data_IF_004375523918
#
_entry.id   IF_004375523918
#
_cell.length_a   1.000
_cell.length_b   1.000
_cell.length_c   1.000
_cell.angle_alpha   90.00
_cell.angle_beta   90.00
_cell.angle_gamma   90.00
#
_symmetry.space_group_name_H-M   'P 1'
#
loop_
_entity.id
_entity.type
_entity.pdbx_description
1 polymer ?
#
# COMPACT_ATOMS: atom_id res chain seq x y z
N UNK A 1 -30.83 9.07 16.60
CA UNK A 1 -29.50 7.90 15.89
C UNK A 1 -28.59 8.39 15.13
N UNK A 2 -27.50 8.44 15.59
CA UNK A 2 -26.48 9.00 14.77
C UNK A 2 -25.69 7.70 13.71
N UNK A 3 -25.98 7.60 12.16
CA UNK A 3 -25.50 6.86 11.76
C UNK A 3 -24.31 7.19 10.25
N UNK A 4 -23.28 6.47 10.06
CA UNK A 4 -21.80 6.23 9.52
C UNK A 4 -21.85 5.71 8.79
N UNK A 5 -21.35 6.42 6.84
CA UNK A 5 -20.91 4.84 6.76
C UNK A 5 -19.57 5.30 6.28
N UNK A 6 -18.96 4.13 6.35
CA UNK A 6 -17.47 4.17 6.08
C UNK A 6 -16.98 3.29 5.24
N UNK A 7 -16.28 3.89 4.31
CA UNK A 7 -15.75 3.09 2.64
C UNK A 7 -14.36 2.50 2.93
N UNK A 8 -14.27 1.47 3.25
CA UNK A 8 -12.72 0.41 3.80
C UNK A 8 -12.75 0.36 5.15
N UNK A 9 -12.70 -0.79 5.70
CA UNK A 9 -12.39 -1.37 6.97
C UNK A 9 -11.20 -1.91 7.54
N UNK A 10 -9.70 -1.40 6.64
CA UNK A 10 -8.71 -1.20 7.20
C UNK A 10 -8.48 -0.41 8.07
N UNK A 11 -7.05 -0.19 8.90
CA UNK A 11 -6.59 0.46 9.60
C UNK A 11 -6.88 2.14 9.85
N UNK A 12 -7.96 2.89 8.49
CA UNK A 12 -8.14 4.04 8.66
C UNK A 12 -9.61 3.79 9.43
N UNK A 13 -10.04 3.13 8.46
CA UNK A 13 -11.64 2.81 8.85
C UNK A 13 -12.27 2.32 10.29
N UNK A 14 -11.38 1.35 10.73
CA UNK A 14 -11.42 0.35 11.60
C UNK A 14 -11.00 1.57 13.11
N UNK A 15 -10.11 2.57 12.78
CA UNK A 15 -9.88 3.38 13.81
C UNK A 15 -10.82 4.78 13.70
N UNK A 16 -11.47 4.80 12.79
CA UNK A 16 -12.37 5.85 12.70
C UNK A 16 -13.74 5.21 13.76
N UNK A 17 -14.41 3.85 13.30
CA UNK A 17 -15.19 2.82 13.99
C UNK A 17 -14.67 2.60 15.10
N UNK A 18 -13.82 2.61 15.68
CA UNK A 18 -13.49 2.03 17.35
C UNK A 18 -13.48 3.63 17.61
N UNK A 19 -13.58 4.88 17.22
CA UNK A 19 -13.56 6.46 18.16
C UNK A 19 -15.07 6.35 18.04
N UNK A 20 -16.12 6.34 17.19
CA UNK A 20 -17.36 6.66 16.81
C UNK A 20 -18.59 5.41 17.39
N UNK A 21 -18.00 4.01 17.36
CA UNK A 21 -18.79 3.55 18.34
C UNK A 21 -18.55 3.59 19.84
N UNK A 22 -17.45 4.34 20.50
CA UNK A 22 -17.30 4.45 21.73
C UNK A 22 -18.13 6.16 22.06
N UNK A 23 -18.92 6.70 21.30
CA UNK A 23 -19.56 7.53 21.50
C UNK A 23 -20.54 7.53 20.80
N UNK A 24 -21.60 5.82 20.94
CA UNK A 24 -22.89 5.70 20.24
C UNK A 24 -23.01 5.39 19.55
N UNK A 25 -22.22 5.89 17.93
CA UNK A 25 -22.59 5.93 16.55
C UNK A 25 -22.51 4.80 15.79
N UNK A 26 -23.83 4.62 15.20
CA UNK A 26 -23.62 3.27 14.35
C UNK A 26 -22.47 3.53 13.14
N UNK A 27 -21.67 2.29 12.79
CA UNK A 27 -21.09 2.50 11.41
C UNK A 27 -21.20 1.27 10.90
N UNK A 28 -21.97 1.51 9.94
CA UNK A 28 -22.08 0.30 8.36
C UNK A 28 -20.52 0.88 7.86
N UNK A 29 -19.83 -0.69 7.97
CA UNK A 29 -18.69 -0.50 6.74
C UNK A 29 -18.73 -1.54 5.66
N UNK A 30 -18.25 -0.75 4.84
CA UNK A 30 -17.98 -1.74 3.79
C UNK A 30 -16.74 -1.61 3.44
N UNK A 31 -16.46 -3.31 2.61
CA UNK A 31 -15.19 -3.13 2.27
C UNK A 31 -15.04 -3.77 0.63
N UNK A 32 -14.20 -3.96 -0.24
CA UNK A 32 -13.61 -4.61 -1.36
C UNK A 32 -13.33 -5.69 -1.07
N UNK A 33 -13.28 -6.19 -0.16
CA UNK A 33 -11.96 -7.58 -0.20
C UNK A 33 -13.65 -8.72 1.10
N UNK A 34 -12.47 -9.76 0.86
CA UNK A 34 -13.69 -10.84 2.01
C UNK A 34 -13.25 -10.45 3.57
N UNK A 35 -12.02 -10.05 3.97
CA UNK A 35 -11.86 -9.72 5.49
C UNK A 35 -11.01 -8.14 4.87
N UNK A 36 -11.47 -7.02 6.08
CA UNK A 36 -11.40 -5.78 5.98
C UNK A 36 -9.91 -5.01 6.24
N UNK A 37 -8.85 -6.43 5.66
CA UNK A 37 -7.38 -6.02 6.39
C UNK A 37 -6.55 -4.94 5.05
N UNK A 38 -7.14 -4.83 4.27
CA UNK A 38 -6.84 -4.13 2.84
C UNK A 38 -5.51 -4.45 2.81
N UNK A 39 -4.15 -2.76 2.80
CA UNK A 39 -3.40 -3.29 2.31
C UNK A 39 -2.22 -4.04 3.45
N UNK A 40 -2.86 -4.18 4.79
CA UNK A 40 -2.00 -5.07 6.18
C UNK A 40 -1.83 -6.22 5.34
N UNK A 41 -2.79 -6.65 4.51
CA UNK A 41 -2.75 -8.29 3.92
C UNK A 41 -2.01 -8.26 2.42
N UNK A 42 -2.60 -7.63 1.73
CA UNK A 42 -2.30 -7.17 -0.30
C UNK A 42 -1.12 -6.81 0.07
N UNK A 43 -0.68 -5.94 1.10
CA UNK A 43 0.48 -4.80 0.53
C UNK A 43 1.83 -4.79 1.50
N UNK A 44 1.26 -5.32 2.44
CA UNK A 44 3.01 -5.54 3.48
C UNK A 44 3.19 -7.07 3.54
N UNK A 45 4.39 -7.18 2.70
CA UNK A 45 4.92 -9.06 2.86
C UNK A 45 4.81 -9.51 4.11
N UNK A 46 4.64 -10.49 3.61
CA UNK A 46 3.96 -12.17 4.65
C UNK A 46 5.11 -11.87 5.71
N UNK A 47 6.85 -11.59 5.48
CA UNK A 47 7.28 -11.79 6.85
C UNK A 47 7.14 -11.02 7.80
N UNK A 48 6.10 -9.78 7.84
CA UNK A 48 5.69 -8.79 8.89
C UNK A 48 4.42 -9.79 9.52
N UNK A 49 4.64 -10.97 9.77
CA UNK A 49 3.18 -11.40 10.37
C UNK A 49 2.72 -11.33 11.63
N UNK A 50 3.88 -10.99 12.42
CA UNK A 50 3.20 -10.39 13.82
C UNK A 50 2.68 -9.26 13.82
N UNK A 51 3.72 -8.39 12.77
CA UNK A 51 2.54 -7.30 12.88
C UNK A 51 0.96 -7.16 12.14
N UNK A 52 0.98 -8.15 11.08
CA UNK A 52 0.18 -8.12 10.32
C UNK A 52 -1.38 -9.02 11.31
N UNK A 53 -0.84 -10.06 12.14
CA UNK A 53 -1.67 -10.39 13.57
C UNK A 53 -2.25 -9.50 14.40
N UNK A 54 -1.30 -8.70 14.92
CA UNK A 54 -1.66 -7.26 15.88
C UNK A 54 -2.35 -6.86 15.38
N UNK A 55 -2.11 -6.40 13.74
CA UNK A 55 -3.71 -5.04 13.38
C UNK A 55 -4.47 -6.33 13.08
N UNK A 56 -4.95 -7.37 12.30
CA UNK A 56 -5.88 -8.19 12.38
C UNK A 56 -6.82 -8.40 13.83
N UNK A 57 -6.23 -8.40 14.84
CA UNK A 57 -7.11 -8.62 16.44
C UNK A 57 -7.55 -7.35 16.12
N UNK A 58 -6.73 -6.41 15.97
CA UNK A 58 -7.40 -4.85 16.34
C UNK A 58 -8.71 -4.54 15.38
N UNK A 59 -8.46 -4.90 14.51
CA UNK A 59 -9.58 -4.67 13.00
C UNK A 59 -10.99 -5.92 13.29
N UNK A 60 -10.52 -7.01 13.55
CA UNK A 60 -11.45 -7.48 14.01
C UNK A 60 -12.05 -7.36 15.08
N UNK A 61 -11.49 -7.19 16.55
CA UNK A 61 -12.14 -6.16 17.52
C UNK A 61 -13.20 -5.45 17.40
N UNK A 62 -12.77 -4.53 16.40
CA UNK A 62 -13.85 -3.05 16.11
C UNK A 62 -14.76 -3.39 15.14
N UNK A 63 -14.55 -4.85 13.97
CA UNK A 63 -15.74 -4.59 12.82
C UNK A 63 -16.46 -5.71 13.75
N UNK A 64 -16.26 -6.65 14.42
CA UNK A 64 -17.28 -7.38 15.45
C UNK A 64 -18.09 -6.39 16.10
N UNK A 65 -18.27 -5.23 16.59
CA UNK A 65 -18.67 -4.46 17.51
C UNK A 65 -20.12 -4.56 17.00
N UNK A 66 -20.91 -4.76 18.33
CA UNK A 66 -22.40 -4.28 18.02
C UNK A 66 -23.05 -3.34 17.44
N UNK A 67 -22.30 -2.20 17.22
CA UNK A 67 -22.22 -1.01 16.68
C UNK A 67 -21.63 -0.40 15.27
N UNK A 68 -21.23 -2.06 15.10
CA UNK A 68 -20.65 -2.49 13.62
C UNK A 68 -21.49 -3.13 13.08
N UNK A 69 -22.32 -2.60 11.37
CA UNK A 69 -22.62 -3.37 10.13
C UNK A 69 -21.74 -3.96 9.31
N UNK A 70 -21.08 -4.50 9.12
CA UNK A 70 -19.82 -4.90 8.36
C UNK A 70 -20.60 -5.40 6.90
N UNK A 71 -20.37 -5.20 5.71
CA UNK A 71 -20.63 -5.57 4.22
C UNK A 71 -19.09 -6.14 3.45
N UNK A 72 -18.75 -7.03 3.62
CA UNK A 72 -17.54 -7.59 2.95
C UNK A 72 -18.37 -7.29 1.47
N UNK A 73 -16.51 -7.83 0.66
CA UNK A 73 -17.00 -7.78 -0.92
C UNK A 73 -17.91 -6.94 -1.53
N UNK A 74 -17.63 -5.54 -1.35
CA UNK A 74 -18.54 -4.85 -1.92
C UNK A 74 -17.62 -3.47 -2.23
N UNK A 75 -17.18 -3.27 -3.38
CA UNK A 75 -16.37 -2.25 -3.64
C UNK A 75 -17.29 -0.90 -4.01
N UNK A 76 -17.30 0.08 -3.66
CA UNK A 76 -17.80 1.44 -4.04
C UNK A 76 -17.31 1.99 -5.47
N UNK A 77 -18.16 1.77 -6.47
CA UNK A 77 -17.80 2.33 -7.70
C UNK A 77 -17.89 1.37 -8.97
N UNK A 78 -17.72 -0.28 -8.09
CA UNK A 78 -17.99 -1.42 -8.97
C UNK A 78 -19.20 -1.96 -8.59
N UNK A 79 -19.51 -2.37 -7.46
CA UNK A 79 -20.47 -2.89 -6.47
C UNK A 79 -22.04 -1.98 -6.79
N UNK A 80 -21.37 -0.84 -5.52
CA UNK A 80 -22.13 0.50 -5.58
C UNK A 80 -21.77 1.63 -5.55
N UNK A 81 -22.61 2.22 -6.82
CA UNK A 81 -22.57 3.50 -7.46
C UNK A 81 -22.51 4.87 -6.08
N UNK A 82 -21.53 5.49 -5.93
CA UNK A 82 -21.41 7.26 -4.92
C UNK A 82 -22.78 7.40 -5.25
N UNK A 83 -23.43 8.07 -6.16
CA UNK A 83 -24.69 8.44 -6.18
C UNK A 83 -25.96 7.94 -4.99
N UNK A 84 -26.00 6.39 -5.32
CA UNK A 84 -27.21 5.94 -4.56
C UNK A 84 -26.60 5.55 -3.14
N UNK A 85 -25.46 5.81 -2.32
CA UNK A 85 -25.37 5.68 -1.04
C UNK A 85 -24.99 7.60 -0.47
N UNK A 86 -24.76 8.38 -1.35
CA UNK A 86 -24.87 9.82 -0.92
C UNK A 86 -25.87 10.33 -0.80
N UNK A 87 -27.37 9.56 -1.68
CA UNK A 87 -28.45 10.21 -1.96
C UNK A 87 -29.18 9.50 -0.20
N UNK A 88 -28.67 8.73 0.60
CA UNK A 88 -28.97 8.41 1.84
C UNK A 88 -28.75 9.65 2.60
N UNK A 89 -29.54 9.95 3.65
CA UNK A 89 -28.62 11.08 4.30
C UNK A 89 -28.46 10.61 5.86
N UNK A 90 -26.90 10.10 5.30
CA UNK A 90 -26.25 10.22 6.73
C UNK A 90 -26.04 11.23 7.68
N UNK A 91 -25.64 10.88 8.65
CA UNK A 91 -24.90 11.53 9.33
C UNK A 91 -23.55 12.45 9.23
N UNK A 92 -22.72 11.40 8.65
CA UNK A 92 -21.38 11.34 7.50
C UNK A 92 -21.16 10.42 6.76
N UNK A 93 -20.45 10.50 5.86
CA UNK A 93 -19.54 9.58 5.12
C UNK A 93 -18.13 9.55 4.82
N UNK A 94 -17.56 8.51 5.31
CA UNK A 94 -15.97 8.70 5.72
C UNK A 94 -15.11 7.22 4.52
N UNK A 95 -14.29 8.10 3.61
CA UNK A 95 -13.57 7.82 2.95
C UNK A 95 -12.26 7.22 3.44
N UNK A 96 -12.01 5.43 4.06
CA UNK A 96 -10.85 5.16 4.33
C UNK A 96 -10.69 3.99 3.43
N UNK A 97 -10.65 3.71 1.99
CA UNK A 97 -10.39 2.99 1.08
C UNK A 97 -9.15 2.79 0.64
N UNK A 98 -8.35 3.91 1.13
CA UNK A 98 -7.01 3.90 0.97
C UNK A 98 -6.39 4.39 -0.89
N UNK A 99 -5.26 3.85 -1.29
CA UNK A 99 -5.02 4.03 -2.17
C UNK A 99 -4.31 2.74 -2.89
N UNK A 100 -4.86 2.20 -4.15
CA UNK A 100 -4.21 0.79 -4.25
C UNK A 100 -4.36 0.93 -6.00
N UNK A 101 -4.54 2.18 -6.55
CA UNK A 101 -4.08 2.47 -8.38
C UNK A 101 -2.55 2.64 -8.05
N UNK A 102 -1.72 1.77 -8.55
CA UNK A 102 -0.36 2.10 -8.81
C UNK A 102 -0.13 3.33 -9.72
N UNK A 103 0.73 4.51 -9.67
CA UNK A 103 0.58 5.47 -9.87
C UNK A 103 1.49 5.13 -11.65
N UNK A 104 1.20 5.41 -13.25
CA UNK A 104 1.60 5.43 -14.04
C UNK A 104 3.04 5.57 -13.88
N UNK A 105 3.75 4.40 -14.72
CA UNK A 105 5.07 5.30 -15.61
C UNK A 105 5.44 6.05 -16.18
N UNK A 106 6.20 6.44 -15.94
CA UNK A 106 6.87 8.16 -17.21
C UNK A 106 6.16 7.71 -18.52
N UNK A 107 6.50 6.31 -18.88
CA UNK A 107 6.42 5.55 -20.74
C UNK A 107 5.53 4.61 -20.57
N UNK A 108 4.44 5.13 -20.56
CA UNK A 108 2.75 4.24 -20.84
C UNK A 108 3.23 2.87 -21.59
N UNK A 109 4.16 3.31 -22.57
CA UNK A 109 4.61 1.62 -23.85
C UNK A 109 4.77 0.19 -22.96
N UNK A 110 5.44 1.01 -21.79
CA UNK A 110 6.17 -0.37 -20.72
C UNK A 110 5.43 -1.45 -20.39
N UNK A 111 3.80 -1.07 -20.57
CA UNK A 111 3.33 -1.58 -20.02
C UNK A 111 2.79 -2.63 -20.85
N UNK A 112 3.16 -2.79 -21.99
CA UNK A 112 2.94 -3.61 -22.97
C UNK A 112 4.13 -5.25 -22.70
N UNK A 113 4.62 -4.99 -22.23
CA UNK A 113 5.80 -5.99 -21.90
C UNK A 113 6.00 -6.99 -20.47
N UNK A 114 5.84 -7.97 -20.82
CA UNK A 114 5.54 -9.33 -19.87
C UNK A 114 6.95 -9.01 -18.77
N UNK A 115 7.46 -8.16 -18.53
CA UNK A 115 8.57 -8.66 -17.50
C UNK A 115 8.55 -7.01 -17.10
N UNK A 116 7.75 -6.17 -17.02
CA UNK A 116 7.25 -5.14 -16.61
C UNK A 116 5.91 -5.06 -15.17
N UNK A 117 6.28 -4.89 -14.42
CA UNK A 117 5.45 -4.73 -12.98
C UNK A 117 4.81 -3.79 -12.41
N UNK A 118 3.39 -3.26 -11.71
CA UNK A 118 3.83 -2.28 -10.51
C UNK A 118 4.00 -2.93 -9.58
N UNK A 119 4.18 -2.05 -8.65
CA UNK A 119 4.69 -2.64 -6.85
C UNK A 119 2.88 -3.15 -6.21
N UNK A 120 1.97 -2.99 -6.38
CA UNK A 120 0.91 -3.57 -5.57
C UNK A 120 0.32 -5.10 -6.57
N UNK A 121 0.40 -5.20 -7.48
CA UNK A 121 0.39 -6.36 -8.07
C UNK A 121 1.69 -7.65 -7.89
N UNK A 122 2.36 -6.74 -8.02
CA UNK A 122 3.98 -7.54 -7.75
C UNK A 122 4.02 -8.11 -5.77
N UNK A 123 3.70 -7.27 -5.02
CA UNK A 123 3.48 -7.58 -3.95
C UNK A 123 2.61 -8.46 -3.28
N UNK A 124 1.10 -8.45 -4.52
CA UNK A 124 0.11 -9.28 -3.43
C UNK A 124 0.59 -10.50 -4.16
N UNK A 125 1.26 -10.55 -5.48
CA UNK A 125 1.41 -12.02 -5.68
C UNK A 125 2.49 -12.81 -4.74
N UNK A 126 3.52 -11.96 -4.50
CA UNK A 126 4.17 -12.53 -3.40
C UNK A 126 3.34 -13.37 -2.00
N UNK A 127 2.50 -11.68 -1.68
CA UNK A 127 2.70 -12.45 -0.20
C UNK A 127 1.09 -13.58 -0.40
N UNK A 128 0.59 -14.23 -1.59
CA UNK A 128 -0.65 -14.90 -2.17
C UNK A 128 -0.14 -16.09 -2.94
N UNK A 129 0.81 -16.55 -3.58
CA UNK A 129 1.23 -17.14 -4.63
C UNK A 129 1.47 -18.58 -4.45
N UNK A 130 1.64 -18.53 -2.62
CA UNK A 130 1.79 -20.03 -1.98
C UNK A 130 0.44 -20.16 -1.38
N UNK A 131 -0.36 -19.85 -2.02
CA UNK A 131 -1.91 -20.05 -1.10
C UNK A 131 -2.62 -21.39 -2.54
N UNK A 132 -2.85 -22.70 -1.92
CA UNK A 132 -3.45 -23.65 -2.47
C UNK A 132 -4.41 -23.24 -4.06
N UNK A 133 -5.22 -21.94 -3.76
CA UNK A 133 -6.39 -21.91 -4.44
C UNK A 133 -6.00 -20.12 -5.02
N UNK A 134 -4.63 -19.82 -5.10
CA UNK A 134 -4.25 -18.55 -5.48
C UNK A 134 -4.68 -18.47 -7.38
N UNK A 135 -4.96 -17.24 -7.70
CA UNK A 135 -5.64 -16.94 -8.93
C UNK A 135 -5.36 -15.89 -9.18
N UNK A 136 -4.89 -15.31 -8.68
CA UNK A 136 -4.06 -13.72 -8.65
C UNK A 136 -2.83 -13.86 -10.12
N UNK A 137 -2.05 -12.67 -10.09
CA UNK A 137 -1.46 -12.25 -11.33
C UNK A 137 0.06 -13.07 -10.94
N UNK A 138 0.34 -13.42 -12.04
CA UNK A 138 1.39 -14.46 -12.25
C UNK A 138 3.06 -13.31 -12.60
N UNK A 139 3.76 -13.60 -11.69
CA UNK A 139 5.36 -13.33 -11.99
C UNK A 139 6.67 -14.02 -11.80
N UNK A 140 6.98 -13.99 -13.39
CA UNK A 140 8.60 -14.31 -13.61
C UNK A 140 9.42 -13.78 -12.61
N UNK A 141 10.07 -13.64 -11.53
CA UNK A 141 11.13 -13.08 -11.27
C UNK A 141 12.50 -13.70 -12.19
N UNK A 142 13.24 -12.27 -12.18
CA UNK A 142 14.90 -12.56 -13.23
C UNK A 142 15.46 -11.84 -13.07
N UNK A 143 16.75 -12.49 -12.75
CA UNK A 143 17.58 -11.72 -12.24
C UNK A 143 18.18 -10.43 -13.16
N UNK A 144 18.72 -9.52 -12.94
CA UNK A 144 19.38 -8.30 -13.02
C UNK A 144 18.06 -7.17 -12.87
N UNK A 145 17.46 -7.13 -11.63
CA UNK A 145 15.99 -6.53 -11.45
C UNK A 145 16.35 -5.29 -11.35
N UNK A 146 15.39 -4.16 -12.47
CA UNK A 146 15.20 -2.57 -11.20
C UNK A 146 14.16 -2.79 -10.72
N UNK A 147 14.35 -1.99 -9.91
CA UNK A 147 13.50 -1.59 -9.09
C UNK A 147 13.40 0.25 -8.66
N UNK A 148 12.46 0.61 -9.63
CA UNK A 148 12.30 2.50 -9.50
C UNK A 148 11.66 2.70 -8.48
N UNK A 149 11.65 3.83 -7.82
CA UNK A 149 11.12 4.29 -6.56
C UNK A 149 12.07 4.36 -5.60
N UNK A 150 11.78 4.96 -4.35
CA UNK A 150 12.68 5.56 -3.47
C UNK A 150 11.51 5.47 -1.77
N UNK A 151 10.61 4.72 -1.64
CA UNK A 151 10.08 4.64 -0.51
C UNK A 151 10.30 2.93 0.37
N UNK A 152 10.34 3.28 1.36
CA UNK A 152 10.16 1.70 2.13
C UNK A 152 9.93 0.46 1.56
N UNK A 153 8.26 0.80 0.95
CA UNK A 153 8.08 -0.31 -0.30
C UNK A 153 8.91 -0.57 -1.71
N UNK A 154 9.67 0.61 -1.97
CA UNK A 154 10.13 -0.37 -3.20
C UNK A 154 11.75 -1.44 -2.61
N UNK A 155 12.12 -0.50 -1.13
CA UNK A 155 12.99 -1.61 -0.47
C UNK A 155 12.42 -3.36 0.01
N UNK A 156 11.06 -2.92 0.08
CA UNK A 156 10.79 -4.25 0.64
C UNK A 156 10.24 -4.93 -1.19
N UNK A 157 10.39 -4.73 -2.14
CA UNK A 157 10.22 -5.20 -3.32
C UNK A 157 11.36 -5.32 -3.86
N UNK A 158 12.64 -4.90 -3.43
CA UNK A 158 14.42 -5.15 -3.73
C UNK A 158 14.47 -6.59 -3.31
N UNK A 159 13.87 -6.49 -1.59
CA UNK A 159 13.79 -7.37 -1.06
C UNK A 159 13.26 -8.95 -1.12
N UNK A 160 11.84 -8.69 -2.32
CA UNK A 160 11.20 -10.26 -2.54
C UNK A 160 11.86 -10.39 -3.29
N UNK A 161 12.52 -9.26 -4.65
CA UNK A 161 13.34 -10.00 -5.86
C UNK A 161 14.23 -10.76 -5.64
N UNK A 162 15.45 -10.48 -4.07
CA UNK A 162 16.75 -11.19 -3.59
C UNK A 162 16.05 -12.09 -3.21
N UNK A 163 14.92 -12.02 -2.37
CA UNK A 163 14.52 -13.72 -1.68
C UNK A 163 14.46 -14.60 -2.60
N UNK A 164 13.39 -14.09 -3.93
CA UNK A 164 13.42 -14.81 -4.60
C UNK A 164 13.77 -15.74 -5.59
N UNK A 165 15.34 -14.86 -6.03
CA UNK A 165 16.12 -15.21 -6.92
C UNK A 165 17.16 -16.30 -6.28
N UNK A 166 17.04 -16.18 -4.61
CA UNK A 166 17.91 -16.86 -4.38
C UNK A 166 16.52 -18.39 -3.82
N UNK A 167 15.76 -17.96 -3.72
CA UNK A 167 14.89 -19.50 -4.08
C UNK A 167 14.96 -20.21 -4.78
N UNK A 168 14.86 -19.51 -6.19
CA UNK A 168 15.16 -20.15 -7.61
C UNK A 168 16.36 -21.34 -7.68
N UNK A 169 17.22 -20.75 -7.04
CA UNK A 169 18.58 -21.53 -6.87
C UNK A 169 19.03 -22.77 -5.65
N UNK A 170 18.09 -22.42 -4.70
CA UNK A 170 18.66 -23.47 -3.77
C UNK A 170 17.25 -24.00 -3.05
N UNK A 171 16.09 -23.59 -3.45
CA UNK A 171 15.17 -24.32 -2.81
C UNK A 171 15.05 -26.08 -3.16
N UNK A 172 15.72 -26.54 -4.12
CA UNK A 172 15.52 -27.78 -4.42
C UNK A 172 16.85 -28.63 -3.61
N UNK A 173 17.47 -27.87 -2.66
CA UNK A 173 18.71 -28.49 -2.44
C UNK A 173 18.69 -28.10 -0.98
N UNK A 174 18.07 -27.09 -0.40
CA UNK A 174 17.47 -27.41 1.24
C UNK A 174 16.14 -27.46 1.65
N UNK A 175 16.47 -28.93 2.23
CA UNK A 175 14.72 -29.50 3.05
C UNK A 175 14.81 -28.61 3.96
N UNK A 176 13.46 -28.38 3.57
CA UNK A 176 12.25 -27.53 4.56
C UNK A 176 12.64 -25.67 4.10
N UNK A 177 13.08 -25.78 3.37
CA UNK A 177 13.58 -24.47 2.86
C UNK A 177 12.08 -23.46 3.24
N UNK A 178 12.50 -22.34 3.80
CA UNK A 178 11.35 -21.10 4.65
C UNK A 178 12.15 -20.02 3.88
N UNK A 179 10.97 -19.29 3.02
CA UNK A 179 11.35 -17.56 2.58
C UNK A 179 11.45 -16.48 3.50
N UNK A 180 10.56 -16.82 4.54
CA UNK A 180 10.13 -16.01 5.47
C UNK A 180 11.31 -16.21 6.68
N UNK A 181 11.74 -18.05 7.27
CA UNK A 181 13.23 -17.69 7.58
C UNK A 181 14.28 -17.25 6.95
N UNK A 182 14.56 -17.49 5.89
CA UNK A 182 15.73 -16.58 5.06
C UNK A 182 15.67 -15.01 5.29
N UNK A 183 13.61 -14.25 5.00
CA UNK A 183 13.85 -13.23 5.43
C UNK A 183 14.54 -12.75 7.19
N UNK A 184 14.22 -13.52 7.90
CA UNK A 184 14.11 -12.97 9.46
C UNK A 184 15.68 -13.20 9.60
N UNK A 185 16.52 -14.19 8.84
CA UNK A 185 17.82 -14.22 9.45
C UNK A 185 19.00 -13.42 7.88
N UNK A 186 18.34 -12.98 7.15
CA UNK A 186 19.21 -12.61 6.01
C UNK A 186 20.23 -13.47 5.22
N UNK A 187 20.22 -13.01 3.83
CA UNK A 187 20.55 -14.27 2.87
C UNK A 187 21.98 -15.18 3.03
N UNK A 188 23.01 -13.77 3.45
CA UNK A 188 24.32 -14.58 4.05
C UNK A 188 24.28 -15.49 5.06
N UNK A 189 23.38 -15.03 6.01
CA UNK A 189 23.78 -16.37 7.31
C UNK A 189 22.87 -17.57 6.82
N UNK A 190 21.58 -17.09 6.34
CA UNK A 190 21.15 -18.06 5.96
C UNK A 190 21.07 -19.21 5.59
N UNK A 191 22.10 -18.87 4.15
CA UNK A 191 23.27 -19.84 2.92
C UNK A 191 24.34 -20.11 3.73
N UNK A 192 24.75 -19.86 4.72
CA UNK A 192 25.71 -20.31 5.78
C UNK A 192 25.25 -21.59 6.52
N UNK A 193 24.11 -20.84 7.31
CA UNK A 193 23.84 -21.86 7.72
C UNK A 193 23.25 -23.87 6.81
N UNK A 194 23.57 -23.29 5.81
CA UNK A 194 22.93 -24.59 4.99
C UNK A 194 24.78 -24.77 3.91
N UNK A 195 25.41 -24.43 4.55
CA UNK A 195 27.08 -24.78 3.84
C UNK A 195 27.29 -24.32 2.32
N UNK A 196 26.20 -23.52 1.95
CA UNK A 196 26.31 -22.24 1.04
C UNK A 196 26.45 -21.25 1.21
N UNK A 197 27.12 -20.09 -0.14
CA UNK A 197 27.79 -19.20 -0.34
C UNK A 197 26.76 -18.10 -1.04
N UNK A 198 26.69 -17.31 -1.25
CA UNK A 198 25.85 -15.96 -2.23
C UNK A 198 26.33 -16.30 -3.46
N UNK A 199 27.95 -15.98 -3.13
CA UNK A 199 28.75 -16.03 -4.06
C UNK A 199 28.65 -16.54 -5.31
N UNK A 200 28.56 -18.08 -5.06
CA UNK A 200 28.54 -19.07 -5.69
C UNK A 200 27.52 -19.32 -6.98
N UNK A 201 26.29 -18.38 -6.07
CA UNK A 201 25.08 -18.52 -6.90
C UNK A 201 24.62 -17.65 -8.62
N UNK A 202 25.86 -17.00 -8.35
CA UNK A 202 26.16 -15.93 -9.84
C UNK A 202 24.31 -15.44 -10.13
N UNK A 203 23.79 -14.54 -9.00
CA UNK A 203 22.86 -13.49 -8.91
C UNK A 203 23.30 -12.22 -9.06
N UNK A 204 23.38 -11.61 -9.87
CA UNK A 204 23.39 -10.20 -10.58
C UNK A 204 22.75 -9.48 -9.21
N UNK A 205 21.12 -9.87 -8.92
CA UNK A 205 20.41 -9.23 -7.92
C UNK A 205 19.54 -8.17 -8.30
N UNK A 206 18.86 -7.37 -7.36
CA UNK A 206 18.35 -6.21 -7.70
C UNK A 206 19.02 -5.11 -7.78
N UNK A 207 18.62 -3.98 -8.47
CA UNK A 207 19.25 -2.61 -8.51
C UNK A 207 17.96 -1.32 -8.02
N UNK A 208 17.80 -0.93 -6.73
CA UNK A 208 16.45 0.12 -6.39
C UNK A 208 17.36 1.50 -7.50
N UNK A 209 16.43 1.93 -8.04
CA UNK A 209 16.88 3.00 -8.94
C UNK A 209 15.87 4.19 -8.38
N UNK A 210 16.51 5.46 -8.07
CA UNK A 210 16.59 6.11 -6.73
C UNK A 210 16.73 7.99 -7.85
N UNK A 211 15.85 8.38 -7.92
CA UNK A 211 16.20 10.17 -8.52
C UNK A 211 17.04 11.00 -7.94
N UNK A 212 16.88 11.08 -6.40
CA UNK A 212 17.99 11.59 -5.42
C UNK A 212 18.75 10.71 -4.90
N UNK A 213 19.38 11.46 -3.82
CA UNK A 213 20.17 10.48 -2.96
C UNK A 213 19.76 9.84 -1.55
N UNK A 214 20.38 9.40 -1.55
CA UNK A 214 19.74 8.83 -0.38
C UNK A 214 19.32 9.18 1.04
N UNK A 215 19.55 10.22 1.47
CA UNK A 215 19.40 11.34 2.44
C UNK A 215 18.57 11.50 2.40
N UNK A 216 17.82 12.01 0.73
CA UNK A 216 16.59 12.28 0.74
C UNK A 216 15.64 11.18 0.53
N UNK A 217 15.89 9.65 0.71
CA UNK A 217 14.72 9.07 0.84
C UNK A 217 13.88 9.25 1.48
N UNK A 218 12.52 9.08 1.57
CA UNK A 218 11.65 8.93 2.47
C UNK A 218 11.42 7.94 3.40
N UNK A 219 12.70 7.12 4.05
CA UNK A 219 12.86 6.16 4.93
C UNK A 219 12.27 6.29 6.22
N UNK A 220 12.47 7.51 6.65
CA UNK A 220 12.09 8.18 8.20
C UNK A 220 11.66 9.47 8.05
N UNK A 221 10.01 9.79 8.46
CA UNK A 221 9.64 11.39 8.98
C UNK A 221 11.25 12.23 9.26
N UNK A 222 10.86 13.44 8.64
CA UNK A 222 11.44 14.42 9.28
C UNK A 222 10.46 15.31 9.63
N UNK A 223 10.35 15.70 10.98
CA UNK A 223 9.11 16.63 11.27
C UNK A 223 9.56 18.05 10.47
N UNK A 224 8.32 18.85 10.64
CA UNK A 224 8.31 20.43 10.38
C UNK A 224 8.64 21.25 11.33
N UNK A 225 9.63 22.10 11.09
CA UNK A 225 9.86 23.10 11.71
C UNK A 225 10.91 22.29 12.99
N UNK A 226 11.91 21.61 13.06
CA UNK A 226 13.08 21.14 13.85
C UNK A 226 14.69 21.98 13.11
N UNK A 227 15.35 21.72 13.94
CA UNK A 227 16.38 22.08 13.95
C UNK A 227 17.44 21.37 12.90
N UNK A 228 18.65 22.19 12.34
CA UNK A 228 19.77 21.72 11.50
C UNK A 228 20.11 20.14 12.11
N UNK A 229 20.70 19.85 13.28
CA UNK A 229 21.36 19.06 13.56
C UNK A 229 20.01 17.97 13.68
N UNK A 230 18.56 18.18 13.91
CA UNK A 230 17.86 16.57 14.06
C UNK A 230 17.53 16.63 12.44
N UNK A 231 17.31 17.13 11.76
CA UNK A 231 17.70 17.40 10.29
C UNK A 231 18.56 16.37 9.81
N UNK A 232 20.23 16.66 10.19
CA UNK A 232 20.95 15.64 10.08
C UNK A 232 21.28 14.79 10.69
N UNK A 233 20.63 14.39 11.77
CA UNK A 233 20.67 12.81 12.79
C UNK A 233 19.32 12.20 11.76
N UNK A 234 18.70 12.34 11.01
CA UNK A 234 17.55 11.94 10.56
C UNK A 234 17.89 11.32 9.45
N UNK A 235 18.66 12.15 8.50
CA UNK A 235 19.33 11.66 7.13
C UNK A 235 20.68 10.73 7.40
N UNK A 236 21.08 10.98 8.52
CA UNK A 236 21.69 9.62 8.68
C UNK A 236 21.46 8.44 9.26
N UNK A 237 20.24 8.28 9.73
CA UNK A 237 19.14 7.38 10.04
C UNK A 237 18.88 6.49 8.87
N UNK A 238 18.33 7.95 7.89
CA UNK A 238 18.01 6.92 6.25
C UNK A 238 18.93 6.44 5.81
N UNK A 239 20.56 7.00 6.21
CA UNK A 239 21.73 5.81 5.25
C UNK A 239 21.68 4.94 6.16
N UNK A 240 21.85 5.08 7.27
CA UNK A 240 22.45 3.34 8.55
C UNK A 240 21.08 2.35 7.92
N UNK A 241 19.45 2.92 8.02
CA UNK A 241 18.43 2.08 7.58
C UNK A 241 18.50 1.08 5.99
N UNK A 242 18.97 1.40 4.91
CA UNK A 242 19.32 1.49 3.69
C UNK A 242 20.99 0.65 3.44
N UNK A 243 21.69 1.10 4.60
CA UNK A 243 22.76 0.09 4.31
C UNK A 243 22.61 -1.25 5.21
N UNK A 244 21.68 -0.89 6.57
CA UNK A 244 21.53 -2.69 6.90
C UNK A 244 20.78 -3.51 6.52
N UNK A 245 19.89 -3.22 5.09
CA UNK A 245 19.28 -3.91 4.18
C UNK A 245 19.98 -4.13 2.79
N UNK A 246 20.43 -3.39 2.78
CA UNK A 246 21.62 -4.02 1.70
C UNK A 246 22.56 -5.01 2.12
N UNK A 247 23.14 -4.50 3.04
CA UNK A 247 24.14 -5.86 3.54
C UNK A 247 23.52 -7.17 4.03
N UNK A 248 22.39 -7.15 4.69
CA UNK A 248 21.19 -8.49 4.83
C UNK A 248 20.50 -9.22 3.46
N UNK A 249 19.91 -8.13 2.77
CA UNK A 249 19.41 -8.89 1.41
C UNK A 249 20.32 -8.74 -0.19
N UNK A 250 21.52 -7.71 -0.17
CA UNK A 250 22.69 -7.79 -1.32
C UNK A 250 21.93 -7.06 -2.19
N UNK A 251 21.03 -6.44 -2.24
CA UNK A 251 20.62 -5.33 -3.63
C UNK A 251 21.55 -3.99 -3.43
N UNK A 252 21.48 -3.82 -4.77
CA UNK A 252 21.86 -2.40 -5.12
C UNK A 252 21.13 -1.46 -5.27
N UNK A 253 22.20 -0.06 -4.99
CA UNK A 253 21.21 1.32 -4.99
C UNK A 253 21.78 2.26 -6.08
N UNK A 254 21.11 2.50 -7.12
CA UNK A 254 21.22 3.40 -8.07
C UNK A 254 21.22 4.85 -8.09
N UNK A 255 21.79 5.74 -6.86
CA UNK A 255 20.89 6.89 -6.18
C UNK A 255 21.33 7.64 -7.40
N UNK A 256 20.56 9.15 -7.01
CA UNK A 256 20.61 10.43 -8.33
C UNK A 256 20.94 9.87 -9.78
N UNK A 257 19.83 8.86 -9.94
CA UNK A 257 19.53 8.19 -11.27
C UNK A 257 18.07 8.32 -11.49
N UNK A 258 18.10 8.37 -12.74
CA UNK A 258 16.53 9.09 -13.01
C UNK A 258 16.38 8.14 -14.85
N UNK A 259 14.92 7.27 -14.77
CA UNK A 259 14.61 7.17 -15.76
C UNK A 259 14.33 7.78 -16.95
N UNK A 260 14.98 8.23 -18.39
CA UNK A 260 14.12 9.01 -19.07
C UNK A 260 13.65 7.96 -20.47
N UNK A 261 13.64 6.93 -20.46
CA UNK A 261 13.23 6.17 -21.56
C UNK A 261 13.20 4.60 -21.41
N UNK A 262 12.66 3.76 -22.54
CA UNK A 262 13.26 2.94 -22.20
C UNK A 262 14.01 1.44 -22.96
N UNK A 263 15.03 1.01 -22.71
CA UNK A 263 16.30 0.24 -23.47
C UNK A 263 15.21 -1.03 -24.51
N UNK A 264 14.85 -1.17 -25.67
CA UNK A 264 14.24 -1.96 -26.27
C UNK A 264 15.17 -2.42 -27.28
N UNK A 265 15.26 -3.77 -27.28
CA UNK A 265 16.40 -4.32 -28.10
C UNK A 265 15.56 -5.50 -28.87
N UNK A 266 15.57 -5.88 -30.36
CA UNK A 266 14.82 -6.45 -30.99
C UNK A 266 13.12 -6.65 -30.53
N UNK A 267 12.56 -5.68 -30.59
CA UNK A 267 10.90 -5.74 -29.59
C UNK A 267 11.14 -6.16 -28.13
N UNK A 268 12.02 -6.36 -27.20
CA UNK A 268 12.16 -6.83 -25.77
C UNK A 268 12.82 -5.38 -25.20
N UNK A 269 11.97 -5.51 -24.20
CA UNK A 269 11.97 -4.83 -22.81
C UNK A 269 13.26 -5.02 -22.21
N UNK A 270 14.54 -4.48 -22.66
CA UNK A 270 16.06 -5.20 -21.94
C UNK A 270 16.45 -3.90 -20.68
N UNK A 271 16.10 -3.20 -20.57
CA UNK A 271 16.03 -2.44 -19.26
C UNK A 271 15.79 -0.72 -19.73
N UNK A 272 16.41 0.57 -18.70
CA UNK A 272 15.71 1.74 -18.99
C UNK A 272 17.14 2.11 -19.31
N UNK A 273 16.94 3.67 -20.29
CA UNK A 273 18.06 4.75 -20.85
C UNK A 273 17.26 5.36 -19.11
N UNK A 274 18.57 6.16 -18.64
CA UNK A 274 18.72 6.77 -17.31
C UNK A 274 19.48 8.44 -17.85
N UNK A 275 19.10 8.84 -16.66
CA UNK A 275 20.26 10.23 -16.53
C UNK A 275 20.45 10.20 -15.39
N UNK A 276 21.54 11.08 -15.19
CA UNK A 276 22.14 11.28 -13.63
C UNK A 276 21.80 12.59 -12.96
N UNK A 277 21.09 12.64 -11.79
CA UNK A 277 21.07 13.77 -11.23
C UNK A 277 22.26 14.31 -10.05
N UNK A 278 21.98 15.71 -10.19
CA UNK A 278 22.57 16.58 -8.57
C UNK A 278 21.34 16.85 -7.80
N UNK A 279 21.68 17.02 -6.71
CA UNK A 279 21.00 17.48 -5.71
C UNK A 279 20.78 19.02 -5.14
N UNK A 280 20.19 19.85 -6.02
CA UNK A 280 20.61 21.55 -5.49
C UNK A 280 19.35 21.78 -4.94
N UNK A 281 19.27 22.47 -3.87
CA UNK A 281 18.41 22.63 -2.84
C UNK A 281 17.45 21.56 -2.52
N UNK A 282 17.96 20.63 -2.83
CA UNK A 282 16.90 19.69 -2.31
C UNK A 282 15.74 18.67 -3.33
N UNK A 283 16.25 19.39 -4.43
CA UNK A 283 15.75 18.75 -5.80
C UNK A 283 16.41 18.07 -6.62
N UNK A 284 16.13 17.43 -7.79
CA UNK A 284 16.87 16.69 -8.46
C UNK A 284 17.30 17.64 -9.72
N UNK A 285 18.05 17.89 -9.62
CA UNK A 285 18.64 19.07 -11.04
C UNK A 285 19.40 17.85 -12.28
N UNK A 286 18.77 17.60 -13.23
CA UNK A 286 19.47 17.08 -14.67
C UNK A 286 21.51 17.37 -14.66
N UNK A 287 21.95 16.27 -14.61
CA UNK A 287 23.54 16.57 -15.20
C UNK A 287 23.40 16.16 -16.71
N UNK A 288 23.58 17.35 -17.71
CA UNK A 288 23.88 16.88 -18.33
C UNK A 288 24.73 16.20 -19.67
N UNK A 289 24.77 15.26 -20.39
CA UNK A 289 25.48 14.07 -21.36
C UNK A 289 25.82 13.48 -20.20
N UNK A 290 24.94 12.84 -18.89
CA UNK A 290 24.77 11.80 -18.41
C UNK A 290 24.28 10.58 -18.67
N UNK A 291 23.59 10.69 -19.91
CA UNK A 291 22.78 9.26 -20.14
C UNK A 291 23.23 8.41 -20.17
N UNK A 292 22.68 6.88 -20.09
CA UNK A 292 23.24 5.48 -19.73
C UNK A 292 22.23 4.87 -19.95
N UNK A 293 22.39 3.32 -20.23
CA UNK A 293 21.81 2.40 -20.19
C UNK A 293 21.84 1.36 -18.81
N UNK A 294 20.79 1.61 -18.05
CA UNK A 294 20.65 0.46 -17.54
C UNK A 294 19.75 -0.80 -17.57
N UNK A 295 20.68 -1.89 -17.74
CA UNK A 295 20.05 -3.21 -18.42
C UNK A 295 19.08 -3.97 -17.05
N UNK A 296 18.47 -4.68 -17.23
CA UNK A 296 17.13 -5.50 -16.73
C UNK A 296 16.34 -6.35 -17.04
N UNK A 297 16.45 -7.51 -16.64
CA UNK A 297 16.09 -8.74 -17.02
C UNK A 297 14.24 -8.44 -16.53
N UNK A 298 14.21 -7.53 -15.56
CA UNK A 298 12.41 -7.05 -15.16
C UNK A 298 12.51 -5.83 -14.41
N UNK A 299 11.70 -4.94 -14.52
CA UNK A 299 11.59 -3.58 -14.30
C UNK A 299 10.77 -3.60 -13.05
N UNK A 300 10.26 -3.25 -12.07
CA UNK A 300 9.25 -2.92 -11.27
C UNK A 300 8.69 -1.61 -10.58
N UNK A 301 7.69 -0.84 -11.30
CA UNK A 301 7.64 0.52 -10.76
C UNK A 301 7.00 0.90 -9.03
N UNK A 302 7.77 1.20 -8.52
CA UNK A 302 7.27 1.42 -6.81
C UNK A 302 7.32 2.95 -6.49
N UNK A 303 6.86 3.98 -7.83
CA UNK A 303 6.82 4.73 -6.68
C UNK A 303 5.32 5.75 -6.85
N UNK A 304 4.94 5.20 -6.20
CA UNK A 304 3.91 5.15 -5.34
C UNK A 304 2.55 4.58 -5.73
N UNK A 305 1.49 4.77 -5.22
CA UNK A 305 -0.24 4.51 -5.17
C UNK A 305 -1.06 5.52 -5.06
N UNK A 306 -2.03 5.74 -5.59
CA UNK A 306 -3.04 6.89 -5.76
C UNK A 306 -4.53 6.43 -5.34
N UNK A 307 -5.40 6.87 -5.02
CA UNK A 307 -6.96 6.17 -4.60
C UNK A 307 -7.56 6.16 -6.49
N UNK A 308 -8.78 5.32 -6.31
CA UNK A 308 -8.64 5.09 -7.36
C UNK A 308 -10.00 5.99 -7.72
N UNK A 309 -10.05 6.82 -8.82
CA UNK A 309 -11.35 7.72 -9.36
C UNK A 309 -12.52 7.02 -9.15
N UNK A 310 -13.86 7.16 -8.31
CA UNK A 310 -15.40 6.82 -8.69
C UNK A 310 -15.73 7.73 -9.28
N UNK A 311 -17.10 7.38 -10.05
CA UNK A 311 -17.47 8.25 -10.05
C UNK A 311 -18.79 9.05 -9.32
N UNK A 312 -18.74 10.72 -10.16
CA UNK A 312 -19.62 11.12 -8.78
C UNK A 312 -18.46 11.65 -7.73
N UNK A 313 -17.56 11.45 -7.18
CA UNK A 313 -16.27 12.07 -6.71
C UNK A 313 -15.67 12.81 -6.79
N UNK A 314 -15.49 13.96 -6.40
CA UNK A 314 -14.85 14.99 -6.69
C UNK A 314 -13.05 15.01 -7.10
N UNK A 315 -12.91 14.94 -8.07
CA UNK A 315 -11.50 14.83 -8.17
C UNK A 315 -10.41 16.39 -8.75
N UNK A 316 -8.93 16.10 -7.75
CA UNK A 316 -8.29 17.15 -8.43
C UNK A 316 -6.83 16.34 -8.68
N UNK A 317 -6.93 16.52 -10.46
CA UNK A 317 -5.98 15.78 -11.13
C UNK A 317 -6.10 14.36 -10.79
N UNK A 318 -4.89 13.67 -10.16
CA UNK A 318 -4.71 12.27 -9.21
C UNK A 318 -5.18 11.93 -7.98
N UNK A 319 -5.67 12.84 -7.64
CA UNK A 319 -6.07 12.90 -6.07
C UNK A 319 -8.14 12.98 -5.83
N UNK A 320 -7.94 12.87 -4.51
CA UNK A 320 -9.57 13.55 -3.88
C UNK A 320 -9.63 14.45 -4.12
N UNK A 321 -10.08 15.46 -4.28
CA UNK A 321 -10.46 16.85 -4.38
C UNK A 321 -10.74 17.31 -2.48
N UNK A 322 -9.48 17.31 -2.01
CA UNK A 322 -9.56 17.87 -0.68
C UNK A 322 -9.49 19.19 -0.24
N UNK A 323 -11.02 20.09 0.42
CA UNK A 323 -10.66 21.53 0.53
C UNK A 323 -10.26 21.61 2.20
N UNK A 324 -10.17 20.86 2.74
CA UNK A 324 -9.74 20.85 4.42
C UNK A 324 -8.94 19.66 4.82
N UNK A 325 -7.32 19.55 4.81
CA UNK A 325 -6.79 18.37 5.27
C UNK A 325 -6.67 18.18 5.92
N UNK A 326 -7.13 18.67 7.19
CA UNK A 326 -7.00 18.04 8.64
C UNK A 326 -8.44 17.38 8.90
N UNK A 327 -9.55 17.83 8.22
CA UNK A 327 -10.83 17.48 8.54
C UNK A 327 -11.30 16.36 7.18
N UNK A 328 -10.25 16.16 6.39
CA UNK A 328 -10.13 15.38 5.47
C UNK A 328 -11.90 15.78 4.54
N UNK A 329 -12.46 17.42 4.62
CA UNK A 329 -13.69 17.71 3.82
C UNK A 329 -13.35 17.87 2.41
N UNK A 330 -14.27 16.52 1.66
CA UNK A 330 -14.50 16.72 0.32
C UNK A 330 -15.11 18.10 -0.01
N UNK A 331 -14.19 18.90 -1.32
CA UNK A 331 -14.78 19.35 -1.77
C UNK A 331 -16.47 19.47 -2.89
N UNK A 332 -17.23 19.75 -2.77
CA UNK A 332 -18.57 20.07 -3.26
C UNK A 332 -19.21 18.72 -2.59
N UNK A 333 -19.24 18.23 -1.77
CA UNK A 333 -19.66 17.07 -0.81
C UNK A 333 -20.50 18.05 0.13
N UNK A 334 -20.80 17.37 0.52
CA UNK A 334 -22.00 17.76 2.23
C UNK A 334 -21.46 16.09 3.15
N UNK A 335 -20.88 16.49 4.22
CA UNK A 335 -20.75 15.63 5.58
C UNK A 335 -19.81 14.25 4.73
N UNK A 336 -19.17 14.44 3.52
CA UNK A 336 -18.38 13.61 3.35
C UNK A 336 -16.62 14.07 3.47
N UNK A 337 -16.43 13.11 4.36
CA UNK A 337 -14.50 13.46 4.64
C UNK A 337 -13.59 12.29 4.56
N UNK A 338 -12.93 12.36 3.75
CA UNK A 338 -11.43 11.14 3.44
C UNK A 338 -10.66 10.83 4.92
N UNK A 339 -9.89 9.86 4.79
CA UNK A 339 -9.51 10.02 5.90
C UNK A 339 -8.05 8.51 5.37
N UNK A 340 -7.22 8.70 6.08
CA UNK A 340 -5.66 7.44 6.13
C UNK A 340 -4.82 7.98 4.68
N UNK A 341 -4.84 6.64 3.52
CA UNK A 341 -4.19 6.89 2.51
C UNK A 341 -4.38 7.62 1.16
N UNK A 342 -5.98 7.47 1.64
CA UNK A 342 -7.20 8.18 0.08
C UNK A 342 -6.70 9.49 0.19
N UNK A 343 -6.15 10.22 0.99
CA UNK A 343 -5.88 11.21 1.13
C UNK A 343 -4.43 12.40 1.28
N UNK A 344 -3.70 11.19 2.25
CA UNK A 344 -2.75 11.97 2.31
C UNK A 344 -1.39 11.00 1.72
N UNK A 345 -1.51 10.23 0.81
CA UNK A 345 -0.29 9.74 0.10
C UNK A 345 0.67 9.07 1.02
N UNK A 346 0.52 9.04 2.49
CA UNK A 346 1.12 7.94 3.20
C UNK A 346 0.63 6.89 3.48
N UNK A 347 1.55 5.82 2.67
CA UNK A 347 1.01 4.36 2.73
C UNK A 347 1.65 3.92 4.14
N UNK A 348 1.34 4.26 5.02
CA UNK A 348 2.21 3.81 5.99
C UNK A 348 0.79 3.26 7.60
N UNK A 349 0.80 2.10 8.83
CA UNK A 349 -0.16 2.20 9.48
C UNK A 349 -0.25 3.35 10.26
N UNK A 350 0.70 3.90 10.52
CA UNK A 350 1.01 5.05 12.04
C UNK A 350 0.37 6.33 11.16
N UNK A 351 0.72 6.82 9.88
CA UNK A 351 0.10 7.73 9.50
C UNK A 351 -1.53 7.61 8.97
N UNK A 352 -1.52 6.52 8.44
CA UNK A 352 -3.26 6.48 8.10
C UNK A 352 -4.23 6.47 9.75
N UNK A 353 -3.42 5.69 11.00
CA UNK A 353 -4.34 5.90 12.14
C UNK A 353 -4.31 7.09 12.78
N UNK A 354 -3.22 8.18 12.71
CA UNK A 354 -3.28 9.24 12.94
C UNK A 354 -3.90 10.48 12.56
N UNK A 355 -4.14 9.78 10.59
CA UNK A 355 -5.39 10.80 10.15
C UNK A 355 -6.59 10.21 10.10
N UNK A 356 -7.22 8.99 10.39
CA UNK A 356 -8.36 8.41 11.16
C UNK A 356 -8.76 9.30 12.34
N UNK A 357 -8.43 9.05 13.28
CA UNK A 357 -8.15 10.11 14.92
C UNK A 357 -8.43 11.39 15.21
N UNK A 358 -7.50 11.91 13.82
CA UNK A 358 -7.59 13.71 13.60
C UNK A 358 -9.37 13.96 12.80
N UNK A 359 -9.60 13.29 11.58
CA UNK A 359 -10.76 13.74 11.15
C UNK A 359 -11.59 12.97 12.02
N UNK A 360 -11.68 11.88 12.65
CA UNK A 360 -12.73 12.07 13.70
C UNK A 360 -12.84 12.69 15.08
N UNK A 361 -11.79 13.20 15.34
CA UNK A 361 -11.79 14.34 16.36
C UNK A 361 -12.82 15.07 16.20
N UNK A 362 -12.22 15.55 14.68
CA UNK A 362 -13.19 17.03 14.15
C UNK A 362 -14.07 17.03 13.82
N UNK A 363 -14.96 15.99 13.38
CA UNK A 363 -16.13 15.82 13.03
C UNK A 363 -17.25 15.29 13.70
N UNK A 364 -16.75 14.93 14.61
CA UNK A 364 -17.38 13.63 15.73
C UNK A 364 -18.75 14.71 16.15
N UNK A 365 -18.59 15.87 16.83
CA UNK A 365 -19.44 16.73 16.98
C UNK A 365 -20.11 17.45 16.20
N UNK A 366 -19.48 16.82 14.96
CA UNK A 366 -20.62 17.93 13.83
C UNK A 366 -21.70 17.21 13.33
N UNK A 367 -21.89 15.49 13.66
CA UNK A 367 -22.87 14.52 13.39
C UNK A 367 -24.07 14.45 14.03
N UNK A 368 -25.08 14.31 13.18
CA UNK A 368 -26.37 14.52 13.33
C UNK A 368 -27.33 13.70 13.47
N UNK A 369 -28.03 13.55 14.53
CA UNK A 369 -28.85 12.04 14.16
C UNK A 369 -29.52 12.21 12.76
N UNK A 370 -29.98 10.69 12.48
CA UNK A 370 -30.88 10.74 11.05
C UNK A 370 -31.95 10.92 11.57
N UNK A 371 -33.08 10.51 10.34
CA UNK A 371 -34.49 10.42 11.10
C UNK A 371 -34.83 8.89 11.24
N UNK A 372 -36.33 8.46 11.58
CA UNK A 372 -36.02 7.21 11.35
C UNK A 372 -36.40 6.78 10.14
N UNK A 373 -37.02 7.33 9.02
CA UNK A 373 -37.65 6.60 7.91
C UNK A 373 -35.84 6.49 7.28
N UNK A 374 -34.91 7.70 7.35
CA UNK A 374 -33.50 7.09 6.77
C UNK A 374 -32.92 6.23 7.58
N UNK A 375 -33.26 5.36 8.94
CA UNK A 375 -32.75 4.59 9.95
C UNK A 375 -33.16 3.48 8.64
N UNK A 376 -34.15 3.44 8.87
CA UNK A 376 -35.02 2.25 7.93
C UNK A 376 -34.40 1.84 6.81
N UNK A 377 -34.26 2.43 6.44
CA UNK A 377 -33.83 2.54 4.84
C UNK A 377 -32.19 2.11 4.79
N UNK A 378 -31.37 2.39 5.72
CA UNK A 378 -30.20 2.33 5.98
C UNK A 378 -30.40 0.77 6.50
N UNK A 379 -31.44 0.14 7.39
CA UNK A 379 -31.45 -1.17 7.63
C UNK A 379 -31.76 -1.95 6.68
N UNK A 380 -32.62 -1.45 5.77
CA UNK A 380 -32.80 -2.17 4.02
C UNK A 380 -31.84 -2.30 3.40
N UNK A 381 -30.99 -1.28 2.69
CA UNK A 381 -30.07 -1.27 2.21
C UNK A 381 -28.89 -2.15 2.89
N UNK A 382 -28.26 -2.13 4.18
CA UNK A 382 -27.38 -3.12 4.76
C UNK A 382 -27.80 -4.39 4.58
N UNK A 383 -28.60 -4.24 4.95
CA UNK A 383 -29.22 -6.36 4.47
C UNK A 383 -29.68 -6.37 2.77
N UNK A 384 -29.95 -5.21 2.17
CA UNK A 384 -29.98 -5.38 0.85
C UNK A 384 -28.31 -6.49 0.33
N UNK A 385 -27.22 -5.80 0.98
CA UNK A 385 -25.90 -5.57 0.20
C UNK A 385 -25.23 -6.64 1.18
N UNK A 386 -25.61 -7.09 2.16
CA UNK A 386 -25.01 -8.76 2.68
C UNK A 386 -25.57 -9.64 2.21
N UNK A 387 -26.86 -9.17 1.99
CA UNK A 387 -27.49 -10.71 1.23
C UNK A 387 -26.70 -10.78 -0.26
N UNK A 388 -26.65 -9.94 -0.96
CA UNK A 388 -25.84 -10.00 -2.23
C UNK A 388 -24.53 -10.65 -2.26
N UNK A 389 -23.86 -10.71 -1.05
CA UNK A 389 -22.58 -11.69 -0.90
C UNK A 389 -22.29 -12.89 -0.07
N UNK A 390 -24.00 -13.16 0.55
CA UNK A 390 -24.10 -14.05 1.25
C UNK A 390 -23.36 -14.05 2.74
N UNK A 391 -23.67 -12.67 3.30
CA UNK A 391 -22.88 -12.47 4.69
C UNK A 391 -24.20 -12.45 5.42
N UNK A 392 -24.31 -12.85 6.24
CA UNK A 392 -25.46 -13.80 7.63
C UNK A 392 -25.09 -12.45 8.38
N UNK A 393 -24.20 -11.82 8.96
CA UNK A 393 -23.63 -10.83 9.94
C UNK A 393 -23.20 -10.96 11.11
N UNK A 394 -22.81 -12.27 11.27
CA UNK A 394 -22.05 -12.97 12.00
C UNK A 394 -20.53 -12.94 11.71
N UNK A 395 -19.67 -11.98 12.20
CA UNK A 395 -18.15 -11.39 11.43
C UNK A 395 -17.24 -12.91 11.98
N UNK A 396 -17.48 -14.07 13.01
CA UNK A 396 -16.43 -14.99 13.23
C UNK A 396 -16.69 -15.95 12.28
N UNK A 397 -17.79 -16.18 11.73
CA UNK A 397 -18.44 -17.31 10.91
C UNK A 397 -18.00 -17.10 9.82
N UNK A 398 -17.77 -15.80 9.48
CA UNK A 398 -17.45 -15.15 7.70
C UNK A 398 -16.02 -15.71 7.90
N UNK A 399 -15.18 -15.09 8.94
CA UNK A 399 -13.88 -15.17 9.17
C UNK A 399 -13.72 -16.54 8.79
N UNK A 400 -13.86 -17.59 9.20
CA UNK A 400 -12.97 -18.58 9.75
C UNK A 400 -13.79 -19.67 8.15
N UNK A 401 -15.04 -19.00 6.92
CA UNK A 401 -14.61 -19.28 5.77
C UNK A 401 -13.77 -19.22 4.98
N UNK A 402 -12.79 -17.88 5.18
CA UNK A 402 -11.52 -18.23 4.67
C UNK A 402 -10.50 -18.91 4.47
#
# INVERSE_FOLDING_TARGET
MKAVLIIGGAVSGSTAAQKLTAEGVRCVVIDQNHMPYGKIEDGLPRWHDKQRTKEYFKIDDIISHELVDFVPLTKLGEDLNFKDIYDIDWSCIYFANGAWKDRSFPFNEIENFSNFYYQNPFVYWFNHYHEANYNGPSVNVKDNALVVGGGLASIDVCKIIQLELVRQKVELQIEGFDIVEMEHKGISKYLEMHDMDYNTLNIHGATLVYRRDIENMPLTTIPENVDVEMVAKRKLARRKILQNMQDKFLFKVAECTQPTGLHIVDDKLEGLTIIKNKIVDGKPVVIKASDDILKGGIIISSIGSLPEPIDGVPMDGSTYNIVDQASGKFDELDKVHGMGNAITGKGNIKASRVSAKTVGDLTIDLLEDVSSETMDMINSKVKEWQDKVSYDGNYFEWKAKK
#
